data_IF_565933344091
#
_entry.id   IF_565933344091
#
_cell.length_a   1.000
_cell.length_b   1.000
_cell.length_c   1.000
_cell.angle_alpha   90.00
_cell.angle_beta   90.00
_cell.angle_gamma   90.00
#
_symmetry.space_group_name_H-M   'P 1'
#
loop_
_entity.id
_entity.type
_entity.pdbx_description
1 polymer ?
#
# COMPACT_ATOMS: atom_id res chain seq x y z
N UNK A 1 -0.29 16.96 -0.84
CA UNK A 1 0.71 15.57 -0.95
C UNK A 1 1.52 15.27 -2.09
N UNK A 2 2.71 14.87 -1.47
CA UNK A 2 3.20 14.76 -3.11
C UNK A 2 3.11 13.28 -3.53
N UNK A 3 3.58 13.43 -4.81
CA UNK A 3 3.35 11.82 -5.41
C UNK A 3 4.60 10.84 -4.89
N UNK A 4 4.33 9.74 -4.60
CA UNK A 4 5.38 8.84 -4.25
C UNK A 4 6.29 8.86 -5.69
N UNK A 5 5.71 8.45 -6.55
CA UNK A 5 6.53 7.97 -7.83
C UNK A 5 7.41 9.39 -7.95
N UNK A 6 6.88 10.84 -7.57
CA UNK A 6 8.07 11.65 -7.95
C UNK A 6 8.50 11.98 -6.78
N UNK A 7 9.56 10.83 -5.67
CA UNK A 7 10.21 10.84 -5.65
C UNK A 7 10.95 9.06 -5.27
N UNK A 8 12.62 9.60 -5.89
CA UNK A 8 12.94 8.19 -6.41
C UNK A 8 13.56 7.62 -5.24
N UNK A 9 13.84 8.39 -4.14
CA UNK A 9 14.04 7.89 -2.41
C UNK A 9 13.22 7.79 -1.82
N UNK A 10 11.93 6.98 -2.34
CA UNK A 10 10.55 7.27 -1.31
C UNK A 10 10.62 5.41 -1.19
N UNK A 11 10.46 5.12 -0.03
CA UNK A 11 10.39 4.01 1.01
C UNK A 11 9.31 3.54 1.27
N UNK A 12 9.01 2.11 1.11
CA UNK A 12 7.62 2.14 2.11
C UNK A 12 8.47 0.74 3.50
N UNK A 13 7.73 0.99 4.41
CA UNK A 13 8.10 -0.04 5.77
C UNK A 13 7.08 -1.05 5.59
N UNK A 14 8.10 -2.47 5.20
CA UNK A 14 6.94 -3.94 5.21
C UNK A 14 7.96 -5.12 5.97
N UNK A 15 6.44 -5.49 6.40
CA UNK A 15 6.89 -6.78 7.38
C UNK A 15 7.58 -7.98 6.70
N UNK A 16 8.31 -8.49 7.67
CA UNK A 16 9.66 -9.18 7.08
C UNK A 16 9.11 -10.61 6.58
N UNK A 17 8.00 -10.71 7.35
CA UNK A 17 6.76 -12.44 6.53
C UNK A 17 6.68 -12.30 5.00
N UNK A 18 6.67 -10.81 3.94
CA UNK A 18 6.38 -10.42 3.24
C UNK A 18 8.11 -10.91 2.26
N UNK A 19 8.98 -10.78 3.02
CA UNK A 19 10.58 -10.70 2.35
C UNK A 19 10.92 -12.61 2.19
N UNK A 20 10.77 -12.85 3.83
CA UNK A 20 10.84 -14.53 3.40
C UNK A 20 10.11 -15.38 2.78
N UNK A 21 8.86 -14.90 2.34
CA UNK A 21 7.63 -15.64 1.91
C UNK A 21 6.99 -16.63 2.70
N UNK A 22 6.72 -16.05 4.05
CA UNK A 22 6.38 -17.03 4.76
C UNK A 22 5.01 -16.63 5.47
N UNK A 23 4.58 -15.09 5.01
CA UNK A 23 3.38 -14.26 4.66
C UNK A 23 3.14 -14.10 3.82
N UNK A 24 2.02 -13.45 2.82
CA UNK A 24 1.40 -13.04 1.66
C UNK A 24 0.24 -11.51 1.93
N UNK A 25 0.81 -10.21 1.13
CA UNK A 25 0.23 -9.11 1.43
C UNK A 25 -1.28 -9.11 1.74
N UNK A 26 -1.28 -8.52 2.67
CA UNK A 26 -3.00 -8.81 2.78
C UNK A 26 -3.70 -7.40 3.48
N UNK A 27 -2.73 -6.29 3.82
CA UNK A 27 -3.18 -5.08 4.50
C UNK A 27 -2.03 -3.89 4.61
N UNK A 28 -2.58 -2.77 4.13
CA UNK A 28 -1.37 -1.20 3.66
C UNK A 28 -2.23 -0.28 4.75
N UNK A 29 -1.20 0.34 5.16
CA UNK A 29 -1.58 1.85 6.04
C UNK A 29 -0.78 2.78 5.44
N UNK A 30 -1.09 3.96 5.62
CA UNK A 30 -1.06 5.41 4.86
C UNK A 30 0.00 6.02 6.43
N UNK A 31 0.49 6.28 7.27
CA UNK A 31 0.78 6.93 8.28
C UNK A 31 0.53 8.09 7.91
N UNK A 32 -0.15 8.76 9.42
CA UNK A 32 -0.43 10.71 8.94
C UNK A 32 0.82 11.73 8.65
N UNK A 33 1.96 10.67 8.85
CA UNK A 33 3.21 12.04 9.20
C UNK A 33 4.22 11.01 9.19
N UNK A 34 4.72 10.72 7.80
CA UNK A 34 6.04 10.33 7.76
C UNK A 34 7.43 11.16 8.31
N UNK A 35 8.54 10.19 8.89
CA UNK A 35 9.16 10.78 9.98
C UNK A 35 10.48 11.61 9.27
N UNK A 36 10.69 10.43 7.98
CA UNK A 36 11.96 11.46 6.97
C UNK A 36 11.55 11.63 5.92
N UNK A 37 12.47 12.22 4.83
CA UNK A 37 12.12 12.79 3.81
C UNK A 37 11.87 11.33 2.61
N UNK A 38 12.60 10.19 2.87
CA UNK A 38 12.32 9.20 1.97
C UNK A 38 11.67 8.38 2.65
N UNK A 39 10.34 8.93 3.73
CA UNK A 39 9.22 7.74 4.06
C UNK A 39 8.18 8.26 3.77
N UNK A 40 7.45 7.38 2.74
CA UNK A 40 6.62 7.54 2.36
C UNK A 40 5.36 7.27 3.24
N UNK A 41 5.28 6.78 4.33
CA UNK A 41 4.35 6.51 5.19
C UNK A 41 3.69 5.29 5.26
N UNK A 42 3.91 4.62 3.93
CA UNK A 42 3.13 3.22 3.51
C UNK A 42 3.94 2.49 4.57
N UNK A 43 3.09 1.81 5.19
CA UNK A 43 3.06 0.49 6.36
C UNK A 43 2.59 -1.16 4.79
N UNK A 44 3.27 -2.06 4.87
CA UNK A 44 2.38 -3.18 4.47
C UNK A 44 2.79 -4.33 5.34
N UNK A 45 1.67 -5.23 5.55
CA UNK A 45 1.62 -5.86 6.52
C UNK A 45 1.35 -7.76 5.65
N UNK A 46 1.72 -8.23 5.89
CA UNK A 46 1.56 -9.97 6.13
C UNK A 46 -0.05 -10.50 6.67
N UNK A 47 -0.39 -11.12 5.65
CA UNK A 47 -1.69 -12.24 6.28
C UNK A 47 -1.44 -13.43 7.73
N UNK A 48 -0.50 -13.30 8.20
CA UNK A 48 0.45 -13.55 9.33
C UNK A 48 0.71 -12.92 10.01
N UNK A 49 0.69 -11.40 9.93
CA UNK A 49 1.10 -10.60 11.17
C UNK A 49 0.30 -10.75 12.39
N UNK A 50 1.01 -10.58 13.49
CA UNK A 50 0.19 -10.63 14.70
C UNK A 50 0.40 -8.81 15.42
N UNK A 51 -0.75 -8.87 16.11
CA UNK A 51 -0.28 -7.02 16.56
C UNK A 51 0.99 -7.30 17.66
N UNK A 52 1.32 -8.49 18.41
CA UNK A 52 2.53 -8.44 19.11
C UNK A 52 4.07 -8.28 18.07
N UNK A 53 3.05 -8.85 16.93
CA UNK A 53 4.57 -8.84 15.41
C UNK A 53 4.62 -7.43 15.15
N UNK A 54 3.52 -6.97 14.95
CA UNK A 54 3.30 -4.84 14.53
C UNK A 54 4.13 -4.33 15.72
N UNK A 55 3.31 -4.55 16.52
CA UNK A 55 4.32 -3.39 17.73
C UNK A 55 5.92 -3.92 17.45
N UNK A 56 6.78 -4.32 17.36
CA UNK A 56 8.11 -4.12 17.24
C UNK A 56 8.83 -3.73 16.33
N UNK A 57 8.91 -2.54 15.81
CA UNK A 57 10.00 -2.20 14.46
C UNK A 57 10.85 -3.08 13.95
N UNK A 58 11.69 -3.97 14.49
CA UNK A 58 12.45 -4.21 14.07
C UNK A 58 12.23 -5.38 13.54
N UNK A 59 10.93 -5.77 13.19
CA UNK A 59 9.70 -6.52 12.28
C UNK A 59 9.74 -6.19 10.99
N UNK A 60 10.01 -4.71 10.78
CA UNK A 60 9.69 -4.21 9.50
C UNK A 60 11.07 -4.16 8.73
N UNK A 61 10.86 -3.75 7.89
CA UNK A 61 12.06 -3.45 6.75
C UNK A 61 11.59 -1.97 5.74
N UNK A 62 12.65 -1.00 5.54
CA UNK A 62 11.89 -0.55 4.25
C UNK A 62 12.41 -0.93 3.20
N UNK A 63 11.30 -0.88 2.07
CA UNK A 63 11.80 -1.21 0.27
C UNK A 63 11.23 0.17 0.22
N UNK A 64 12.39 0.16 -1.42
CA UNK A 64 12.12 0.74 -2.29
C UNK A 64 11.42 0.68 -3.22
N UNK A 65 10.29 1.23 -3.67
CA UNK A 65 8.99 1.01 -4.70
C UNK A 65 9.17 -0.17 -5.56
N UNK A 66 10.40 0.21 -6.20
CA UNK A 66 10.47 -1.07 -7.09
C UNK A 66 10.10 -2.33 -6.43
N UNK A 67 11.02 -2.33 -5.08
CA UNK A 67 10.75 -3.88 -4.34
C UNK A 67 9.45 -4.41 -4.14
N UNK A 68 8.77 -3.35 -3.40
CA UNK A 68 7.42 -3.71 -3.15
C UNK A 68 6.35 -3.51 -4.09
N UNK A 69 6.63 -3.26 -5.53
CA UNK A 69 5.80 -3.37 -6.63
C UNK A 69 6.46 -5.08 -7.17
N UNK A 70 7.38 -5.08 -6.91
CA UNK A 70 7.40 -6.86 -7.36
C UNK A 70 7.13 -7.40 -6.50
N UNK A 71 6.88 -7.50 -4.99
CA UNK A 71 5.92 -8.22 -4.10
C UNK A 71 4.18 -8.17 -4.22
N UNK A 72 3.63 -7.55 -5.15
CA UNK A 72 2.01 -6.83 -5.43
C UNK A 72 2.10 -5.83 -6.39
N UNK A 73 2.02 -5.44 -7.61
CA UNK A 73 2.27 -4.64 -8.61
C UNK A 73 1.12 -3.99 -8.66
N UNK A 74 -0.08 -4.26 -7.98
CA UNK A 74 -1.01 -4.09 -7.42
C UNK A 74 -1.46 -2.53 -6.54
N UNK A 75 -0.27 -2.37 -6.01
CA UNK A 75 0.08 -1.36 -4.99
C UNK A 75 0.52 0.32 -6.06
N UNK A 76 0.92 -0.07 -7.30
CA UNK A 76 1.11 1.30 -8.02
C UNK A 76 -0.28 2.06 -8.32
N UNK A 77 -1.61 1.35 -7.97
CA UNK A 77 -2.78 1.90 -7.95
C UNK A 77 -3.35 2.97 -6.46
N UNK A 78 -2.24 2.82 -5.65
CA UNK A 78 -2.76 3.20 -4.55
C UNK A 78 -1.75 4.11 -3.96
N UNK A 79 -0.84 3.66 -4.03
CA UNK A 79 0.43 4.47 -3.31
C UNK A 79 0.29 6.46 -3.30
N UNK A 80 -0.34 6.61 -4.06
CA UNK A 80 -0.57 8.28 -4.10
C UNK A 80 -1.91 8.35 -3.63
N UNK A 81 -2.25 7.41 -2.53
CA UNK A 81 -3.88 7.96 -1.58
C UNK A 81 -3.13 8.71 -0.85
N UNK A 82 -4.20 9.47 -0.23
CA UNK A 82 -3.70 10.55 1.27
C UNK A 82 -3.35 9.35 2.11
N UNK A 83 -3.20 10.14 2.79
CA UNK A 83 -2.50 9.61 4.56
C UNK A 83 -3.83 9.43 5.45
N UNK A 84 -3.27 8.34 6.41
CA UNK A 84 -4.54 7.87 6.60
C UNK A 84 -5.26 7.07 6.45
N UNK A 85 -5.06 6.14 4.88
CA UNK A 85 -5.27 5.54 3.84
C UNK A 85 -5.00 4.50 4.79
N UNK A 86 -6.12 3.39 4.57
CA UNK A 86 -6.33 1.91 5.30
C UNK A 86 -7.19 1.14 4.16
N UNK A 87 -6.59 -0.05 4.14
CA UNK A 87 -6.50 -0.90 2.52
C UNK A 87 -6.30 -2.20 3.21
N UNK A 88 -7.35 -3.17 2.27
CA UNK A 88 -6.96 -4.24 2.67
C UNK A 88 -6.82 -5.22 0.92
N UNK A 89 -6.33 -5.54 0.66
CA UNK A 89 -5.88 -6.53 -0.41
C UNK A 89 -6.87 -7.86 -0.41
N UNK A 90 -7.98 -8.10 -1.11
CA UNK A 90 -8.82 -9.14 -0.88
C UNK A 90 -9.13 -9.46 -2.29
N UNK A 91 -9.61 -10.89 -2.34
CA UNK A 91 -10.54 -11.79 -3.86
C UNK A 91 -11.58 -11.44 -2.92
N UNK A 92 -12.91 -11.13 -3.69
CA UNK A 92 -14.03 -11.15 -3.82
C UNK A 92 -14.78 -11.43 -4.91
N UNK A 93 -15.42 -12.68 -4.97
CA UNK A 93 -16.01 -13.37 -6.27
C UNK A 93 -15.19 -13.38 -6.95
N UNK A 94 -14.27 -13.31 -6.70
CA UNK A 94 -12.75 -13.66 -8.04
C UNK A 94 -12.50 -12.70 -8.36
N UNK A 95 -12.65 -11.57 -7.94
CA UNK A 95 -11.62 -10.17 -8.14
C UNK A 95 -11.48 -9.66 -7.30
N UNK A 96 -10.03 -9.88 -7.84
CA UNK A 96 -8.95 -9.11 -6.65
C UNK A 96 -9.03 -7.67 -6.35
N UNK A 97 -8.62 -6.90 -5.33
CA UNK A 97 -9.20 -5.54 -5.41
C UNK A 97 -8.28 -5.36 -4.07
N UNK A 98 -7.95 -3.49 -4.03
CA UNK A 98 -8.18 -2.57 -2.59
C UNK A 98 -9.66 -2.49 -2.00
N UNK A 99 -10.04 -2.33 -1.11
CA UNK A 99 -10.76 -2.20 -0.35
C UNK A 99 -10.48 -1.84 1.09
N UNK A 100 -11.51 -0.65 1.46
CA UNK A 100 -11.52 0.01 2.30
C UNK A 100 -12.35 -0.77 3.38
N UNK A 101 -11.51 -1.41 4.92
CA UNK A 101 -12.28 -1.87 5.70
C UNK A 101 -13.52 -1.55 6.04
N UNK A 102 -13.87 -0.83 6.55
CA UNK A 102 -14.42 0.07 7.55
C UNK A 102 -15.66 0.07 6.59
N UNK A 103 -15.71 0.52 5.50
CA UNK A 103 -16.90 1.13 4.47
C UNK A 103 -17.27 -0.27 3.72
N UNK A 104 -16.29 -0.99 3.47
CA UNK A 104 -15.81 -2.55 2.53
C UNK A 104 -16.30 -1.87 1.23
N UNK A 105 -16.40 -1.01 0.94
CA UNK A 105 -16.07 -0.25 -0.80
C UNK A 105 -14.93 -1.01 -1.26
N UNK A 106 -15.01 -1.03 -2.67
CA UNK A 106 -13.80 -1.12 -3.29
C UNK A 106 -12.74 0.00 -3.51
N UNK A 107 -11.82 0.21 -3.79
CA UNK A 107 -10.92 1.47 -3.94
C UNK A 107 -10.36 0.83 -5.62
N UNK A 108 -10.05 -0.26 -5.55
CA UNK A 108 -9.57 -0.50 -7.09
C UNK A 108 -9.72 -2.10 -7.01
N UNK A 109 -10.00 -2.65 -8.22
CA UNK A 109 -10.51 -4.16 -8.84
C UNK A 109 -9.72 -4.48 -10.08
N UNK A 110 -8.88 -5.05 -10.07
CA UNK A 110 -8.10 -5.96 -11.29
C UNK A 110 -8.72 -6.09 -12.34
N UNK A 111 -10.46 -5.80 -12.52
CA UNK A 111 -11.09 -6.40 -13.36
C UNK A 111 -11.50 -4.90 -14.43
N UNK A 112 -11.22 -3.58 -13.26
CA UNK A 112 -11.28 -2.62 -13.65
C UNK A 112 -12.80 -1.41 -14.19
N UNK A 113 -13.58 -2.65 -13.02
CA UNK A 113 -15.32 -1.95 -12.65
C UNK A 113 -15.29 -1.30 -12.17
N UNK A 114 -14.19 -0.73 -10.97
CA UNK A 114 -14.34 0.41 -10.59
C UNK A 114 -12.85 1.07 -10.53
N UNK A 115 -12.63 1.27 -11.68
CA UNK A 115 -11.76 2.61 -11.94
C UNK A 115 -11.97 4.08 -11.17
N UNK A 116 -10.64 4.02 -11.27
CA UNK A 116 -9.92 4.45 -9.83
C UNK A 116 -10.51 6.06 -9.60
N UNK A 117 -10.94 6.65 -8.78
CA UNK A 117 -10.87 8.09 -8.76
C UNK A 117 -9.98 8.96 -8.34
N UNK A 118 -8.93 8.92 -8.93
CA UNK A 118 -8.07 9.59 -9.64
C UNK A 118 -7.33 9.06 -10.34
N UNK A 119 -6.48 10.18 -11.20
CA UNK A 119 -6.04 10.08 -12.05
C UNK A 119 -4.86 10.71 -12.54
N UNK A 120 -3.10 10.06 -12.84
CA UNK A 120 -2.12 10.65 -12.30
C UNK A 120 -2.09 12.04 -13.96
N UNK A 121 -1.98 12.95 -13.66
CA UNK A 121 -1.74 13.66 -14.96
C UNK A 121 -0.47 14.42 -14.77
N UNK A 122 0.40 14.77 -15.92
CA UNK A 122 1.95 15.78 -15.34
C UNK A 122 2.04 15.26 -13.99
N UNK A 123 2.25 14.34 -13.09
CA UNK A 123 2.75 13.62 -12.29
C UNK A 123 2.05 14.32 -11.10
N UNK A 124 0.80 15.20 -10.80
CA UNK A 124 -0.18 15.54 -10.10
C UNK A 124 -1.74 14.94 -10.24
N UNK A 125 -1.81 14.21 -8.91
CA UNK A 125 -3.10 13.54 -8.37
C UNK A 125 -4.37 14.15 -9.01
N UNK A 126 -5.20 13.93 -10.06
CA UNK A 126 -6.02 14.84 -9.93
C UNK A 126 -7.40 13.67 -9.99
N UNK A 127 -8.43 14.17 -8.49
CA UNK A 127 -9.80 13.91 -8.47
C UNK A 127 -10.29 13.29 -9.67
N UNK A 128 -11.20 12.36 -10.15
CA UNK A 128 -11.41 12.51 -11.73
C UNK A 128 -13.02 12.56 -11.64
#
# INVERSE_FOLDING_TARGET
MRSVFNQPEAVVLASKHLLDGTGRLRWVYRELAPTTPQDSGWFLFADNDTEAWNDQPDNFMPLIIETALAIEPSLQNILDLPYGTDLVLDDRLGIKGWWDPKTKTPVWLADGSVDSTFKIVNGEVIEK
#
